data_IF_116666857037
#
_entry.id   IF_116666857037
#
_cell.length_a   1.000
_cell.length_b   1.000
_cell.length_c   1.000
_cell.angle_alpha   90.00
_cell.angle_beta   90.00
_cell.angle_gamma   90.00
#
_symmetry.space_group_name_H-M   'P 1'
#
loop_
_entity.id
_entity.type
_entity.pdbx_description
1 polymer ?
#
# COMPACT_ATOMS: atom_id res chain seq x y z
N UNK A 1 -18.75 -11.43 -12.17
CA UNK A 1 -17.68 -12.09 -12.21
C UNK A 1 -18.51 -13.76 -11.47
N UNK A 2 -19.62 -14.34 -12.02
CA UNK A 2 -20.08 -15.86 -11.48
C UNK A 2 -18.79 -16.96 -11.28
N UNK A 3 -18.74 -17.95 -9.89
CA UNK A 3 -18.12 -18.67 -9.55
C UNK A 3 -17.20 -18.27 -9.09
N UNK A 4 -16.29 -17.39 -8.65
CA UNK A 4 -15.27 -16.82 -7.87
C UNK A 4 -14.72 -17.97 -6.88
N UNK A 5 -13.50 -19.04 -7.13
CA UNK A 5 -12.99 -19.25 -6.42
C UNK A 5 -11.49 -19.15 -6.13
N UNK A 6 -11.34 -19.80 -4.81
CA UNK A 6 -9.70 -19.57 -4.64
C UNK A 6 -9.11 -21.04 -4.11
N UNK A 7 -7.68 -20.99 -4.54
CA UNK A 7 -7.07 -22.78 -4.55
C UNK A 7 -5.84 -21.58 -3.83
N UNK A 8 -4.77 -21.91 -3.20
CA UNK A 8 -3.97 -21.90 -2.51
C UNK A 8 -2.85 -23.11 -2.14
N UNK A 9 -1.66 -22.50 -2.39
CA UNK A 9 -0.75 -23.82 -2.79
C UNK A 9 0.89 -23.57 -2.50
N UNK A 10 0.99 -23.62 -1.18
CA UNK A 10 2.48 -23.00 -0.65
C UNK A 10 2.32 -21.16 -0.75
N UNK A 11 3.46 -20.73 -1.30
CA UNK A 11 3.15 -19.25 -1.20
C UNK A 11 2.42 -18.81 -2.75
N UNK A 12 1.76 -19.39 -3.18
CA UNK A 12 0.78 -18.72 -4.97
C UNK A 12 -0.28 -18.94 -4.30
N UNK A 13 -1.45 -18.39 -5.03
CA UNK A 13 -2.94 -18.56 -4.85
C UNK A 13 -3.21 -18.28 -5.86
N UNK A 14 -3.82 -19.54 -6.63
CA UNK A 14 -4.71 -19.01 -7.95
C UNK A 14 -6.51 -18.86 -7.53
N UNK A 15 -7.00 -17.95 -8.77
CA UNK A 15 -8.21 -17.65 -8.61
C UNK A 15 -8.88 -17.92 -9.73
N UNK A 16 -10.04 -18.41 -10.31
CA UNK A 16 -10.72 -19.28 -10.85
C UNK A 16 -11.93 -18.69 -11.03
N UNK A 17 -12.67 -18.27 -12.04
CA UNK A 17 -13.62 -17.72 -12.13
C UNK A 17 -14.71 -18.37 -13.81
N UNK A 18 -15.73 -17.77 -13.22
CA UNK A 18 -16.72 -18.65 -14.81
C UNK A 18 -16.31 -17.58 -16.47
N UNK A 19 -16.40 -18.07 -17.22
CA UNK A 19 -16.02 -17.47 -18.46
C UNK A 19 -17.43 -16.46 -18.62
N UNK A 20 -16.72 -14.77 -18.61
CA UNK A 20 -18.21 -14.14 -18.92
C UNK A 20 -18.97 -14.37 -20.14
N UNK A 21 -20.20 -14.78 -20.19
CA UNK A 21 -20.88 -14.72 -21.66
C UNK A 21 -20.99 -13.22 -22.66
N UNK A 22 -20.35 -12.19 -22.29
CA UNK A 22 -20.34 -10.91 -22.95
C UNK A 22 -19.14 -10.72 -24.13
N UNK A 23 -19.52 -10.59 -25.18
CA UNK A 23 -18.85 -10.83 -26.32
C UNK A 23 -17.93 -9.33 -26.68
N UNK A 24 -18.18 -8.31 -25.90
CA UNK A 24 -17.66 -6.37 -25.50
C UNK A 24 -16.55 -6.39 -24.71
N UNK A 25 -16.20 -7.54 -23.34
CA UNK A 25 -15.69 -7.58 -22.48
C UNK A 25 -14.01 -7.24 -23.51
N UNK A 26 -13.23 -6.59 -22.51
CA UNK A 26 -11.57 -6.60 -22.82
C UNK A 26 -10.88 -7.39 -22.21
N UNK A 27 -10.98 -6.82 -20.86
CA UNK A 27 -10.31 -7.20 -19.32
C UNK A 27 -11.00 -7.35 -18.56
N UNK A 28 -10.18 -8.24 -17.53
CA UNK A 28 -10.90 -8.56 -15.89
C UNK A 28 -9.78 -7.87 -15.25
N UNK A 29 -10.25 -7.01 -14.31
CA UNK A 29 -9.12 -6.57 -13.16
C UNK A 29 -8.62 -7.24 -11.86
N UNK A 30 -7.89 -7.43 -11.24
CA UNK A 30 -7.89 -7.77 -10.13
C UNK A 30 -7.53 -6.82 -9.00
N UNK A 31 -8.06 -6.52 -8.16
CA UNK A 31 -7.56 -6.24 -6.71
C UNK A 31 -7.44 -6.82 -5.85
N UNK A 32 -6.90 -6.07 -4.29
CA UNK A 32 -6.50 -6.62 -3.24
C UNK A 32 -6.87 -5.20 -1.92
N UNK A 33 -7.27 -5.82 -1.09
CA UNK A 33 -7.29 -5.28 -0.06
C UNK A 33 -7.02 -6.14 1.04
N UNK A 34 -6.08 -5.38 2.43
CA UNK A 34 -5.84 -6.32 3.28
C UNK A 34 -6.63 -6.27 4.56
N UNK A 35 -8.08 -5.46 3.87
CA UNK A 35 -9.00 -5.90 4.95
C UNK A 35 -9.50 -7.51 4.67
N UNK A 36 -10.42 -7.97 5.83
CA UNK A 36 -11.01 -9.44 5.69
C UNK A 36 -12.39 -8.95 5.26
N UNK A 37 -12.70 -8.19 5.70
CA UNK A 37 -14.18 -7.74 5.91
C UNK A 37 -14.86 -6.31 5.23
N UNK A 38 -15.77 -5.70 5.08
CA UNK A 38 -15.88 -4.77 4.30
C UNK A 38 -14.52 -4.10 2.75
N UNK A 39 -14.64 -5.11 2.24
CA UNK A 39 -13.64 -4.61 1.30
C UNK A 39 -14.38 -3.95 0.48
N UNK A 40 -13.98 -2.95 -0.43
CA UNK A 40 -14.46 -2.71 -1.27
C UNK A 40 -13.65 -1.83 -2.52
N UNK A 41 -13.72 -2.23 -3.41
CA UNK A 41 -13.43 -1.86 -5.11
C UNK A 41 -12.29 -0.54 -5.15
N UNK A 42 -12.98 0.89 -4.31
CA UNK A 42 -12.09 1.89 -4.27
C UNK A 42 -10.92 1.94 -3.39
N UNK A 43 -11.26 1.17 -2.33
CA UNK A 43 -10.25 0.80 -1.20
C UNK A 43 -8.91 -0.19 -1.24
N UNK A 44 -9.00 -0.78 -2.86
CA UNK A 44 -8.64 -1.80 -3.15
C UNK A 44 -7.68 -1.56 -3.93
N UNK A 45 -6.16 -1.93 -3.56
CA UNK A 45 -5.06 -1.68 -4.89
C UNK A 45 -4.99 -3.20 -6.02
N UNK A 46 -5.12 -2.26 -7.23
CA UNK A 46 -4.53 -3.00 -8.33
C UNK A 46 -3.58 -4.31 -8.20
N UNK A 47 -3.76 -5.20 -8.74
CA UNK A 47 -2.38 -6.16 -8.58
C UNK A 47 -2.14 -6.36 -10.44
N UNK A 48 -3.63 -6.89 -10.71
CA UNK A 48 -3.13 -6.90 -12.33
C UNK A 48 -4.53 -7.28 -13.05
N UNK A 49 -4.19 -7.01 -14.48
CA UNK A 49 -5.55 -7.45 -15.41
C UNK A 49 -4.83 -8.23 -16.33
N UNK A 50 -5.65 -9.11 -16.68
CA UNK A 50 -5.87 -10.23 -17.67
C UNK A 50 -6.75 -10.34 -18.51
N UNK A 51 -6.48 -10.92 -19.92
CA UNK A 51 -7.27 -10.89 -21.00
C UNK A 51 -8.85 -11.44 -21.00
N UNK A 52 -9.76 -11.19 -21.36
CA UNK A 52 -11.18 -11.52 -21.63
C UNK A 52 -11.34 -12.89 -21.61
N UNK A 53 -9.68 -13.77 -22.27
CA UNK A 53 -10.46 -15.02 -22.89
C UNK A 53 -9.47 -15.77 -21.14
N UNK A 54 -9.04 -15.19 -20.50
CA UNK A 54 -8.81 -16.14 -18.86
C UNK A 54 -9.91 -15.78 -18.08
N UNK A 55 -9.81 -17.07 -17.60
CA UNK A 55 -10.81 -18.36 -16.41
C UNK A 55 -9.73 -18.05 -15.36
N UNK A 56 -8.65 -17.56 -15.00
CA UNK A 56 -7.62 -18.23 -13.76
C UNK A 56 -6.63 -16.81 -14.23
N UNK A 57 -6.11 -16.65 -12.78
CA UNK A 57 -4.90 -16.25 -12.57
C UNK A 57 -4.16 -16.48 -11.32
N UNK A 58 -3.04 -16.51 -11.50
CA UNK A 58 -1.97 -17.02 -9.71
C UNK A 58 -0.87 -15.83 -9.91
N UNK A 59 -1.42 -15.66 -8.33
CA UNK A 59 -0.93 -14.07 -7.68
C UNK A 59 -0.21 -15.42 -6.37
N UNK A 60 0.91 -14.16 -6.00
CA UNK A 60 1.33 -14.37 -4.85
C UNK A 60 0.07 -14.49 -3.69
N UNK A 61 0.33 -15.55 -2.70
CA UNK A 61 -0.87 -15.35 -1.75
C UNK A 61 -0.72 -14.27 -0.84
N UNK A 62 -1.89 -13.57 -0.40
CA UNK A 62 -1.85 -12.58 0.52
C UNK A 62 -3.01 -12.65 1.63
N UNK A 63 -2.94 -12.92 2.73
CA UNK A 63 -3.90 -12.16 3.55
C UNK A 63 -4.86 -11.39 3.17
N UNK A 64 -6.14 -11.29 3.28
CA UNK A 64 -7.08 -10.14 2.68
C UNK A 64 -8.22 -10.35 1.87
N UNK A 65 -9.10 -9.48 1.21
CA UNK A 65 -9.93 -9.95 0.00
C UNK A 65 -9.69 -9.50 -1.01
N UNK A 66 -9.37 -10.45 -1.97
CA UNK A 66 -9.95 -10.41 -3.81
C UNK A 66 -10.80 -10.10 -4.12
N UNK A 67 -10.55 -8.55 -4.68
CA UNK A 67 -12.23 -8.41 -5.82
C UNK A 67 -11.99 -8.54 -7.25
N UNK A 68 -12.77 -8.74 -7.90
CA UNK A 68 -12.76 -8.87 -9.27
C UNK A 68 -13.64 -7.93 -9.96
N UNK A 69 -13.32 -7.12 -11.51
CA UNK A 69 -14.77 -6.87 -11.64
C UNK A 69 -14.03 -6.59 -13.94
N UNK A 70 -15.10 -6.93 -14.43
CA UNK A 70 -14.74 -6.82 -16.06
C UNK A 70 -14.95 -5.61 -16.77
N UNK A 71 -14.22 -5.38 -17.56
CA UNK A 71 -14.37 -3.93 -17.80
C UNK A 71 -14.21 -4.64 -19.23
N UNK A 72 -15.53 -3.52 -20.26
CA UNK A 72 -15.43 -3.53 -21.56
C UNK A 72 -14.55 -2.92 -22.81
N UNK A 73 -15.17 -2.56 -23.88
CA UNK A 73 -14.48 -2.52 -24.75
C UNK A 73 -13.98 -1.07 -24.83
N UNK A 74 -15.16 0.07 -24.01
CA UNK A 74 -15.50 1.43 -23.63
C UNK A 74 -14.81 1.56 -22.35
N UNK A 75 -13.82 0.64 -21.80
CA UNK A 75 -13.14 1.23 -20.48
C UNK A 75 -14.39 1.11 -19.40
N UNK A 76 -15.56 0.76 -19.30
CA UNK A 76 -16.50 0.61 -18.15
C UNK A 76 -16.61 -0.68 -17.31
N UNK A 77 -16.47 -0.85 -16.08
CA UNK A 77 -16.27 -1.33 -15.06
C UNK A 77 -17.36 -1.98 -14.89
N UNK A 78 -18.19 -3.31 -14.53
CA UNK A 78 -18.98 -4.09 -14.09
C UNK A 78 -19.69 -3.18 -13.07
N UNK A 79 -21.22 -3.40 -12.59
CA UNK A 79 -21.17 -2.09 -11.82
C UNK A 79 -20.77 -2.90 -10.23
N UNK A 80 -20.95 -4.61 -10.02
CA UNK A 80 -20.32 -4.69 -8.88
C UNK A 80 -18.99 -5.97 -8.68
N UNK A 81 -18.54 -5.70 -7.82
CA UNK A 81 -17.11 -6.39 -7.43
C UNK A 81 -17.22 -8.00 -7.09
N UNK A 82 -16.99 -8.72 -7.46
CA UNK A 82 -17.27 -10.21 -7.04
C UNK A 82 -15.91 -10.64 -6.22
N UNK A 83 -16.18 -10.39 -5.06
CA UNK A 83 -15.19 -11.09 -4.18
C UNK A 83 -14.71 -12.41 -3.52
N UNK A 84 -13.56 -12.54 -2.85
CA UNK A 84 -13.34 -13.66 -2.19
C UNK A 84 -12.41 -13.27 -1.11
N UNK A 85 -12.20 -13.94 0.14
CA UNK A 85 -11.77 -13.61 1.13
C UNK A 85 -10.68 -14.82 1.64
N UNK A 86 -9.40 -14.44 1.64
CA UNK A 86 -8.29 -15.85 2.51
C UNK A 86 -7.97 -15.10 3.61
N UNK A 87 -8.15 -15.82 4.77
CA UNK A 87 -7.25 -15.60 5.94
C UNK A 87 -6.43 -16.73 5.94
N UNK A 88 -4.92 -16.56 5.00
CA UNK A 88 -4.00 -16.76 5.03
C UNK A 88 -3.06 -16.83 6.24
N UNK A 89 -2.46 -17.37 6.76
CA UNK A 89 -0.86 -17.13 8.38
C UNK A 89 -0.22 -16.44 7.28
N UNK A 90 -0.16 -14.90 7.49
CA UNK A 90 0.85 -14.20 6.76
C UNK A 90 2.20 -15.32 6.80
N UNK A 91 2.21 -15.37 5.59
CA UNK A 91 3.96 -15.96 5.33
C UNK A 91 4.72 -15.32 6.05
N UNK A 92 5.22 -15.07 7.42
CA UNK A 92 5.78 -14.13 7.87
C UNK A 92 7.09 -15.39 7.81
N UNK A 93 7.82 -14.92 7.19
CA UNK A 93 9.29 -15.30 7.63
C UNK A 93 10.20 -13.69 7.57
N UNK A 94 9.84 -13.01 7.45
CA UNK A 94 10.21 -11.38 7.41
C UNK A 94 9.45 -11.08 9.46
N UNK A 95 10.59 -10.81 10.50
CA UNK A 95 10.06 -10.44 11.89
C UNK A 95 10.09 -8.93 11.90
N UNK A 96 10.74 -8.02 11.08
CA UNK A 96 10.94 -6.87 11.25
C UNK A 96 9.34 -6.20 10.44
N UNK A 97 8.38 -5.41 11.29
CA UNK A 97 7.29 -4.83 10.46
C UNK A 97 6.93 -3.90 11.06
N UNK A 98 7.09 -2.88 10.10
CA UNK A 98 6.96 -0.96 10.28
C UNK A 98 5.64 -0.71 9.49
N UNK A 99 5.11 0.40 10.08
CA UNK A 99 3.73 1.00 8.88
C UNK A 99 4.41 2.19 8.85
N UNK A 100 4.48 2.70 7.67
CA UNK A 100 4.42 4.01 7.34
C UNK A 100 3.58 4.57 7.53
N UNK A 101 2.99 5.54 8.06
CA UNK A 101 1.68 6.47 7.74
C UNK A 101 1.37 7.13 7.47
N UNK A 102 0.69 8.11 6.68
CA UNK A 102 0.57 9.41 6.00
C UNK A 102 -0.75 9.87 6.92
N UNK A 103 -0.55 11.57 7.77
CA UNK A 103 -1.94 11.74 8.02
C UNK A 103 -2.14 12.84 7.74
N UNK A 104 -3.51 12.58 7.16
CA UNK A 104 -4.14 14.02 6.51
C UNK A 104 -4.56 14.74 7.20
N UNK A 105 -4.38 15.07 8.29
CA UNK A 105 -4.96 15.99 9.38
C UNK A 105 -4.09 16.99 9.68
N UNK A 106 -3.86 18.34 9.14
CA UNK A 106 -2.60 19.35 9.09
C UNK A 106 -1.86 18.91 8.34
N UNK A 107 -1.70 18.24 6.86
CA UNK A 107 -1.41 17.90 6.10
C UNK A 107 -0.28 18.51 5.57
N UNK A 108 0.97 18.25 5.14
CA UNK A 108 1.96 19.26 4.65
C UNK A 108 2.52 18.59 3.40
N UNK A 109 2.09 17.48 2.31
CA UNK A 109 2.29 16.85 1.33
C UNK A 109 1.83 17.81 0.82
N UNK A 110 2.83 17.65 -0.90
CA UNK A 110 2.20 18.39 -2.00
C UNK A 110 1.33 17.91 -2.82
N UNK A 111 0.90 18.85 -3.42
CA UNK A 111 -0.75 18.30 -3.95
C UNK A 111 -0.75 18.76 -5.25
N UNK A 112 -1.05 18.29 -5.92
CA UNK A 112 -1.57 18.55 -7.42
C UNK A 112 -2.98 18.00 -7.86
N UNK A 113 -3.91 19.33 -8.41
CA UNK A 113 -5.37 18.80 -8.75
C UNK A 113 -5.91 17.81 -7.72
N UNK A 114 -5.33 18.24 -6.54
CA UNK A 114 -6.27 17.48 -5.15
C UNK A 114 -6.37 18.46 -4.10
N UNK A 115 -7.48 18.41 -2.83
CA UNK A 115 -7.51 18.91 -2.05
C UNK A 115 -7.39 18.16 -0.48
N UNK A 116 -7.58 18.91 -0.02
CA UNK A 116 -7.87 18.49 1.49
C UNK A 116 -9.02 19.06 2.56
N UNK A 117 -9.79 18.11 2.22
CA UNK A 117 -11.29 18.68 3.13
C UNK A 117 -11.60 18.19 3.74
N UNK A 118 -12.52 18.94 4.98
CA UNK A 118 -12.65 18.46 6.53
C UNK A 118 -14.36 18.38 6.50
N UNK A 119 -14.57 17.51 6.82
CA UNK A 119 -15.69 16.58 7.19
C UNK A 119 -16.09 16.31 8.49
N UNK A 120 -16.54 17.07 9.41
CA UNK A 120 -16.69 16.99 10.93
C UNK A 120 -15.13 17.34 11.87
N UNK A 121 -14.91 16.05 12.47
CA UNK A 121 -13.72 15.94 12.76
C UNK A 121 -12.96 14.83 11.59
N UNK A 122 -12.99 14.71 10.67
CA UNK A 122 -12.43 13.47 9.49
C UNK A 122 -11.58 14.58 8.78
N UNK A 123 -11.00 14.17 7.89
CA UNK A 123 -9.95 15.31 7.27
C UNK A 123 -9.94 14.07 6.00
N UNK A 124 -10.44 14.34 4.67
CA UNK A 124 -10.23 13.42 3.26
C UNK A 124 -9.04 14.17 2.08
N UNK A 125 -8.73 13.36 1.79
CA UNK A 125 -7.85 14.12 -0.02
C UNK A 125 -8.76 13.52 -0.85
N UNK A 126 -9.64 14.83 -1.97
CA UNK A 126 -9.96 14.58 -3.43
C UNK A 126 -9.47 15.18 -3.73
N UNK A 127 -10.17 14.90 -5.25
CA UNK A 127 -9.61 15.63 -6.25
C UNK A 127 -10.54 17.31 -5.86
N UNK A 128 -9.34 17.64 -6.85
CA UNK A 128 -9.71 19.55 -6.57
C UNK A 128 -10.87 19.68 -7.55
N UNK A 129 -11.90 20.51 -7.62
CA UNK A 129 -13.06 21.22 -8.60
C UNK A 129 -12.28 22.27 -9.04
N UNK A 130 -12.82 22.51 -10.72
CA UNK A 130 -12.18 23.27 -11.47
C UNK A 130 -12.42 25.15 -10.99
N UNK A 131 -14.00 24.72 -10.14
CA UNK A 131 -14.45 26.36 -9.46
C UNK A 131 -15.10 26.53 -9.02
N UNK A 132 -14.85 27.14 -7.52
CA UNK A 132 -16.12 27.57 -6.83
C UNK A 132 -16.84 28.58 -7.48
N UNK A 133 -17.94 28.44 -7.36
CA UNK A 133 -19.28 29.48 -7.39
C UNK A 133 -18.77 30.52 -7.03
N UNK A 134 -18.32 30.55 -5.33
CA UNK A 134 -18.14 31.78 -4.57
C UNK A 134 -16.58 32.46 -4.69
N UNK A 135 -16.15 31.57 -5.24
CA UNK A 135 -14.32 32.34 -5.53
C UNK A 135 -14.51 33.21 -6.36
N UNK A 136 -14.48 34.86 -6.32
CA UNK A 136 -13.90 35.59 -6.27
C UNK A 136 -14.36 36.09 -7.86
N UNK A 137 -14.45 37.02 -8.05
CA UNK A 137 -15.42 38.40 -9.40
C UNK A 137 -15.94 37.89 -10.54
N UNK A 138 -16.18 36.27 -10.41
CA UNK A 138 -17.46 35.81 -11.53
C UNK A 138 -18.59 35.65 -10.88
N UNK A 139 -19.41 36.74 -10.73
CA UNK A 139 -20.78 36.71 -10.88
C UNK A 139 -21.26 35.62 -11.91
N UNK A 140 -23.06 35.42 -11.65
CA UNK A 140 -23.44 34.69 -12.56
C UNK A 140 -24.08 35.00 -14.09
N UNK A 141 -23.97 36.23 -14.16
CA UNK A 141 -23.84 37.31 -15.06
C UNK A 141 -22.80 37.27 -16.03
N UNK A 142 -21.68 37.37 -15.35
CA UNK A 142 -20.42 37.92 -16.18
C UNK A 142 -19.46 36.04 -16.54
N UNK A 143 -19.99 34.57 -16.36
CA UNK A 143 -19.47 33.52 -16.80
C UNK A 143 -20.41 32.52 -17.22
N UNK A 144 -20.74 32.99 -18.49
CA UNK A 144 -21.82 31.93 -20.04
C UNK A 144 -20.78 30.40 -20.26
N UNK A 145 -19.67 30.69 -19.97
CA UNK A 145 -18.96 29.58 -20.25
C UNK A 145 -18.60 28.61 -19.36
N UNK A 146 -18.66 28.85 -17.97
CA UNK A 146 -18.51 28.31 -16.89
C UNK A 146 -19.90 27.54 -16.47
N UNK A 147 -21.18 28.05 -16.88
CA UNK A 147 -22.39 27.65 -16.56
C UNK A 147 -22.65 26.11 -17.44
N UNK A 148 -22.28 26.41 -18.74
CA UNK A 148 -22.30 25.02 -19.64
C UNK A 148 -21.14 24.82 -19.76
N UNK A 149 -20.10 23.99 -18.97
CA UNK A 149 -19.18 22.98 -20.04
C UNK A 149 -20.50 22.06 -20.59
N UNK A 150 -19.70 21.53 -21.18
CA UNK A 150 -20.30 20.40 -22.01
C UNK A 150 -20.96 19.50 -21.47
N UNK A 151 -21.41 19.42 -20.55
CA UNK A 151 -21.59 18.40 -19.54
C UNK A 151 -23.10 18.83 -18.44
N UNK A 152 -22.37 20.26 -18.16
CA UNK A 152 -23.61 21.02 -17.71
C UNK A 152 -23.94 20.63 -16.00
N UNK A 153 -22.67 20.35 -15.56
CA UNK A 153 -22.16 20.50 -14.45
C UNK A 153 -21.72 21.65 -13.64
N UNK A 154 -22.06 21.74 -12.55
CA UNK A 154 -21.82 22.91 -11.90
C UNK A 154 -20.55 22.86 -11.15
N UNK A 155 -19.89 21.71 -10.59
CA UNK A 155 -18.55 21.00 -9.96
C UNK A 155 -18.13 20.11 -11.29
N UNK A 156 -17.04 20.98 -11.87
CA UNK A 156 -16.33 19.31 -12.66
C UNK A 156 -15.28 19.22 -11.50
N UNK A 157 -15.11 18.13 -11.34
CA UNK A 157 -13.90 17.46 -10.94
C UNK A 157 -12.70 17.45 -11.47
N UNK A 158 -11.37 17.65 -10.87
CA UNK A 158 -10.71 17.47 -11.76
C UNK A 158 -10.14 15.90 -12.40
N UNK A 159 -10.21 15.07 -13.03
CA UNK A 159 -9.80 13.85 -14.45
C UNK A 159 -8.95 13.14 -13.58
N UNK A 160 -7.52 14.24 -12.76
CA UNK A 160 -6.93 13.60 -12.44
C UNK A 160 -6.02 14.42 -11.46
N UNK A 161 -5.67 14.00 -10.09
CA UNK A 161 -4.97 14.56 -9.16
C UNK A 161 -3.95 13.60 -8.25
N UNK A 162 -2.92 14.36 -7.67
CA UNK A 162 -1.80 13.36 -7.48
C UNK A 162 -1.59 14.47 -5.37
N UNK A 163 -0.91 13.29 -4.55
CA UNK A 163 -0.77 13.68 -3.04
C UNK A 163 0.04 12.95 -3.36
N UNK A 164 1.48 13.25 -2.79
CA UNK A 164 2.68 13.19 -2.35
C UNK A 164 2.94 13.53 -1.16
N UNK A 165 3.33 11.94 -0.44
CA UNK A 165 3.78 12.23 1.05
C UNK A 165 4.45 12.98 1.67
N UNK A 166 4.09 13.16 2.47
CA UNK A 166 5.00 14.41 3.42
C UNK A 166 6.64 14.07 3.62
N UNK A 167 6.91 12.66 4.06
CA UNK A 167 8.04 12.05 4.59
C UNK A 167 8.37 10.84 3.58
N UNK A 168 9.74 10.81 2.89
CA UNK A 168 10.62 9.60 2.46
C UNK A 168 10.63 8.71 3.80
N UNK A 169 10.65 7.75 3.30
CA UNK A 169 10.61 6.74 4.18
C UNK A 169 12.50 6.14 3.80
N UNK A 170 12.99 6.09 5.31
CA UNK A 170 14.51 5.61 4.90
C UNK A 170 14.43 4.28 5.39
N UNK A 171 15.00 3.33 4.93
CA UNK A 171 15.73 2.18 5.52
C UNK A 171 16.60 1.91 6.42
N UNK A 172 17.69 3.30 6.43
CA UNK A 172 18.51 3.42 6.52
C UNK A 172 19.79 3.34 6.10
N UNK A 173 19.66 1.91 5.05
CA UNK A 173 20.50 0.94 4.26
C UNK A 173 19.69 0.70 3.23
N UNK A 174 20.41 0.37 2.13
CA UNK A 174 20.51 -0.41 0.75
C UNK A 174 19.77 -2.15 1.35
N UNK A 175 18.47 -2.39 1.29
CA UNK A 175 18.06 -3.70 1.59
C UNK A 175 17.04 -4.39 0.68
N UNK A 176 16.47 -5.40 0.64
CA UNK A 176 15.34 -6.05 0.25
C UNK A 176 14.50 -5.60 1.10
N UNK A 177 13.33 -5.26 0.50
CA UNK A 177 11.84 -4.88 1.60
C UNK A 177 10.70 -5.73 0.60
N UNK A 178 9.65 -5.91 1.63
CA UNK A 178 8.32 -6.35 1.15
C UNK A 178 7.70 -5.12 1.48
N UNK A 179 7.05 -4.20 0.64
CA UNK A 179 5.91 -2.98 0.74
C UNK A 179 4.06 -3.64 0.55
N UNK A 180 3.40 -3.25 1.01
CA UNK A 180 2.25 -3.53 1.47
C UNK A 180 1.14 -2.32 1.75
N UNK A 181 0.79 -1.59 0.60
CA UNK A 181 0.23 -0.60 0.31
C UNK A 181 -1.22 -0.58 0.91
N UNK A 182 -2.28 0.19 2.32
CA UNK A 182 -3.24 0.45 2.87
C UNK A 182 -3.74 1.93 2.59
N UNK A 183 -4.96 1.70 2.30
CA UNK A 183 -6.08 2.47 2.23
C UNK A 183 -7.71 2.43 2.56
N UNK A 184 -7.97 3.31 3.03
CA UNK A 184 -9.38 3.69 3.55
C UNK A 184 -9.99 4.66 2.92
N UNK A 185 -11.10 4.38 1.75
CA UNK A 185 -11.18 5.25 1.14
C UNK A 185 -12.65 5.07 0.25
N UNK A 186 -13.19 6.01 0.26
CA UNK A 186 -15.25 5.96 -0.52
C UNK A 186 -14.69 6.50 -2.27
N UNK A 187 -15.44 6.29 -2.59
CA UNK A 187 -16.49 7.69 -3.85
C UNK A 187 -17.77 8.54 -3.36
N UNK A 188 -17.20 9.75 -3.67
CA UNK A 188 -18.47 10.24 -3.44
C UNK A 188 -19.12 10.82 -4.93
N UNK A 189 -20.50 10.39 -4.96
CA UNK A 189 -21.32 10.89 -5.87
C UNK A 189 -22.01 12.23 -5.52
N UNK A 190 -21.43 13.55 -6.35
CA UNK A 190 -21.63 14.73 -6.59
C UNK A 190 -22.56 15.21 -7.18
N UNK A 191 -23.60 14.49 -7.77
CA UNK A 191 -24.70 14.94 -8.52
C UNK A 191 -25.84 14.28 -7.73
N UNK A 192 -25.49 14.18 -6.64
CA UNK A 192 -26.52 13.77 -5.19
C UNK A 192 -28.04 15.09 -5.29
N UNK A 193 -27.84 15.98 -6.17
CA UNK A 193 -28.61 16.87 -5.73
C UNK A 193 -29.58 16.85 -6.41
N UNK A 194 -29.68 15.81 -7.26
CA UNK A 194 -31.39 14.84 -8.16
C UNK A 194 -31.24 13.39 -7.49
N UNK A 195 -30.58 12.89 -6.45
CA UNK A 195 -30.50 11.34 -5.95
C UNK A 195 -30.95 11.82 -4.59
N UNK A 196 -30.62 12.90 -3.73
CA UNK A 196 -31.00 12.79 -2.54
C UNK A 196 -32.63 13.89 -2.29
N UNK A 197 -32.84 13.93 -3.14
CA UNK A 197 -34.69 14.58 -2.77
C UNK A 197 -35.51 13.45 -2.19
N UNK A 198 -35.72 12.93 -1.48
CA UNK A 198 -36.41 12.26 -0.43
C UNK A 198 -38.04 13.39 -0.58
N UNK A 199 -38.54 13.32 -1.69
CA UNK A 199 -40.22 14.31 -1.94
C UNK A 199 -40.49 13.56 -0.82
N UNK A 200 -40.54 13.82 0.23
CA UNK A 200 -42.03 13.64 1.40
C UNK A 200 -42.83 14.36 1.05
N UNK A 201 -44.02 14.18 0.20
CA UNK A 201 -44.93 15.00 -0.08
C UNK A 201 -45.51 14.97 -2.20
N UNK A 202 -46.18 14.18 -2.16
CA UNK A 202 -47.15 14.40 -3.51
C UNK A 202 -46.08 13.96 -4.24
N UNK A 203 -46.76 12.53 -4.97
CA UNK A 203 -46.98 11.98 -6.08
C UNK A 203 -46.76 12.74 -7.56
N UNK A 204 -45.28 13.24 -7.58
CA UNK A 204 -44.95 13.72 -8.90
C UNK A 204 -43.56 13.12 -9.01
N UNK A 205 -42.98 12.17 -9.53
CA UNK A 205 -41.77 11.89 -10.36
C UNK A 205 -40.97 10.68 -9.38
N UNK A 206 -41.49 9.66 -10.11
CA UNK A 206 -40.68 8.43 -9.76
C UNK A 206 -39.15 9.01 -10.51
N UNK A 207 -38.44 9.74 -9.49
CA UNK A 207 -36.86 10.14 -9.74
C UNK A 207 -36.46 8.64 -10.38
N UNK A 208 -35.92 9.12 -11.63
CA UNK A 208 -34.73 8.69 -11.87
C UNK A 208 -34.32 7.74 -10.99
N UNK A 209 -33.97 8.42 -9.51
CA UNK A 209 -32.96 8.23 -8.56
C UNK A 209 -33.12 7.51 -7.61
N UNK A 210 -34.69 7.22 -7.57
CA UNK A 210 -34.63 5.95 -6.02
C UNK A 210 -34.61 4.63 -6.54
N UNK A 211 -34.32 4.47 -8.03
CA UNK A 211 -34.42 2.78 -8.26
C UNK A 211 -33.01 3.10 -7.60
N UNK A 212 -32.59 1.63 -7.22
CA UNK A 212 -31.75 1.00 -5.98
C UNK A 212 -30.60 0.88 -7.31
N UNK A 213 -30.70 1.33 -8.75
CA UNK A 213 -29.65 0.82 -9.64
C UNK A 213 -29.48 1.91 -9.85
N UNK A 214 -28.52 3.01 -9.77
CA UNK A 214 -28.77 4.09 -10.49
C UNK A 214 -28.64 4.23 -11.75
N UNK A 215 -28.63 5.21 -12.80
CA UNK A 215 -28.62 5.46 -14.34
C UNK A 215 -27.82 5.24 -14.83
N UNK A 216 -26.83 6.24 -14.10
CA UNK A 216 -25.06 6.14 -14.27
C UNK A 216 -24.17 5.96 -13.66
N UNK A 217 -24.77 4.95 -12.61
CA UNK A 217 -24.01 3.69 -11.92
C UNK A 217 -23.36 4.44 -10.52
N UNK A 218 -22.79 3.15 -9.81
CA UNK A 218 -22.30 3.75 -8.59
C UNK A 218 -20.90 4.65 -8.49
N UNK A 219 -21.07 5.82 -8.14
CA UNK A 219 -19.62 6.79 -8.29
C UNK A 219 -18.11 5.70 -8.10
N UNK A 220 -18.25 4.78 -7.27
CA UNK A 220 -16.88 3.66 -6.89
C UNK A 220 -16.60 3.27 -8.42
N UNK A 221 -17.21 2.84 -9.30
CA UNK A 221 -17.19 2.51 -10.78
C UNK A 221 -16.48 3.49 -11.72
N UNK A 222 -16.79 4.74 -10.82
CA UNK A 222 -16.23 5.90 -12.03
C UNK A 222 -15.04 6.57 -11.61
N UNK A 223 -14.54 6.14 -10.34
CA UNK A 223 -13.08 6.69 -9.50
C UNK A 223 -12.13 5.39 -9.37
N UNK A 224 -10.82 6.04 -9.16
CA UNK A 224 -9.92 4.59 -8.78
C UNK A 224 -8.60 5.64 -8.05
N UNK A 225 -8.24 5.18 -7.49
CA UNK A 225 -7.59 5.21 -6.54
C UNK A 225 -6.44 3.96 -5.88
N UNK A 226 -4.99 5.07 -6.56
CA UNK A 226 -3.86 4.27 -6.78
C UNK A 226 -2.42 4.95 -5.49
N UNK A 227 -2.39 4.01 -4.90
CA UNK A 227 -1.01 4.46 -4.50
C UNK A 227 0.57 3.70 -5.03
N UNK A 228 1.31 4.62 -5.09
CA UNK A 228 2.25 4.87 -6.15
C UNK A 228 3.59 4.71 -5.42
N UNK A 229 4.56 4.32 -5.87
CA UNK A 229 6.05 4.43 -5.05
C UNK A 229 7.00 4.84 -5.98
N UNK A 230 7.81 5.22 -5.92
CA UNK A 230 9.25 5.74 -6.29
C UNK A 230 10.32 5.23 -5.30
N UNK A 231 11.57 4.81 -5.79
CA UNK A 231 12.79 4.56 -4.70
C UNK A 231 14.19 5.40 -4.96
N UNK A 232 14.84 5.04 -4.19
CA UNK A 232 16.27 5.93 -4.29
C UNK A 232 17.31 5.49 -3.56
N UNK A 233 18.56 5.16 -3.60
CA UNK A 233 19.30 4.39 -3.11
C UNK A 233 20.26 5.77 -2.56
N UNK A 234 20.58 6.52 -2.97
CA UNK A 234 20.84 8.64 -2.71
C UNK A 234 20.14 9.30 -2.11
N UNK A 235 18.74 9.29 -2.16
CA UNK A 235 17.69 10.26 -1.53
C UNK A 235 17.88 11.93 -2.50
N UNK A 236 18.33 11.30 -3.70
CA UNK A 236 18.41 12.46 -4.58
C UNK A 236 17.79 12.20 -5.77
N UNK A 237 18.63 10.92 -6.68
CA UNK A 237 17.75 10.39 -7.72
C UNK A 237 16.74 9.29 -7.53
N UNK A 238 15.77 9.70 -8.05
CA UNK A 238 14.51 8.64 -7.75
C UNK A 238 14.06 7.90 -9.07
N UNK A 239 13.41 6.64 -8.95
CA UNK A 239 13.03 6.31 -9.98
C UNK A 239 11.45 6.81 -10.22
N UNK A 240 10.83 7.00 -11.35
CA UNK A 240 9.71 7.48 -11.56
C UNK A 240 8.60 7.11 -10.80
N UNK A 241 7.23 7.37 -10.00
CA UNK A 241 6.79 6.92 -9.56
C UNK A 241 6.16 5.66 -10.52
N UNK A 242 5.27 4.84 -9.75
CA UNK A 242 4.81 3.64 -10.63
C UNK A 242 3.65 2.64 -9.22
N UNK A 243 3.17 2.08 -10.03
CA UNK A 243 2.07 1.32 -8.97
C UNK A 243 3.12 0.16 -8.65
N UNK A 244 2.33 -0.01 -7.31
CA UNK A 244 3.21 -1.50 -6.62
C UNK A 244 3.48 -2.11 -7.16
N UNK A 245 4.21 -2.93 -7.09
CA UNK A 245 4.32 -4.47 -7.95
C UNK A 245 4.05 -5.89 -7.51
N UNK A 246 3.25 -6.93 -7.73
CA UNK A 246 2.33 -7.54 -7.58
C UNK A 246 2.95 -8.25 -6.52
N UNK A 247 4.30 -8.29 -6.11
CA UNK A 247 4.65 -9.23 -5.16
C UNK A 247 4.98 -8.43 -4.10
N UNK A 248 5.13 -7.23 -4.25
CA UNK A 248 5.66 -5.73 -3.09
C UNK A 248 6.79 -6.07 -3.05
N UNK A 249 8.01 -6.45 -3.48
CA UNK A 249 9.13 -6.73 -3.17
C UNK A 249 9.88 -5.33 -3.93
N UNK A 250 10.52 -5.12 -3.19
CA UNK A 250 11.71 -3.84 -4.06
C UNK A 250 13.24 -3.98 -2.87
N UNK A 251 13.91 -3.19 -3.41
CA UNK A 251 15.30 -3.09 -3.35
C UNK A 251 15.93 -1.85 -3.47
N UNK A 252 15.41 -1.16 -2.42
CA UNK A 252 16.78 0.24 -2.19
C UNK A 252 16.59 0.68 -0.58
N UNK A 253 17.41 1.97 -0.21
CA UNK A 253 17.39 2.55 0.99
C UNK A 253 16.15 3.45 1.03
N UNK A 254 15.59 4.46 0.26
CA UNK A 254 14.59 5.81 0.45
C UNK A 254 13.42 5.19 -0.56
N UNK A 255 12.16 5.32 -0.27
CA UNK A 255 10.72 5.37 -0.54
C UNK A 255 10.54 6.02 -0.24
N UNK A 256 9.72 6.61 -1.51
CA UNK A 256 8.58 7.99 -1.78
C UNK A 256 7.54 7.32 -1.92
N UNK A 257 6.46 7.83 -1.38
CA UNK A 257 4.78 7.52 -1.77
C UNK A 257 3.98 8.79 -1.97
N UNK A 258 3.21 8.09 -2.97
CA UNK A 258 2.40 9.03 -3.86
C UNK A 258 0.35 8.60 -4.05
N UNK A 259 -0.20 9.25 -3.67
CA UNK A 259 -1.88 8.47 -4.21
C UNK A 259 -1.80 9.29 -5.07
N UNK A 260 -2.33 8.28 -6.32
CA UNK A 260 -2.88 8.94 -7.63
C UNK A 260 -4.44 8.79 -7.36
N UNK A 261 -5.42 10.38 -7.96
CA UNK A 261 -6.27 10.01 -7.49
C UNK A 261 -7.14 10.34 -9.52
N UNK A 262 -8.18 9.62 -9.59
CA UNK A 262 -8.90 9.42 -10.93
C UNK A 262 -10.39 9.49 -11.06
N UNK A 263 -10.80 10.12 -11.72
CA UNK A 263 -12.11 10.05 -11.93
C UNK A 263 -12.40 9.83 -13.51
N UNK A 264 -12.93 9.53 -13.78
CA UNK A 264 -13.81 9.28 -15.12
C UNK A 264 -15.17 9.97 -15.38
N UNK A 265 -15.97 10.36 -14.06
CA UNK A 265 -16.93 11.00 -14.53
C UNK A 265 -16.64 12.40 -13.89
N UNK A 266 -17.30 13.40 -14.06
CA UNK A 266 -17.10 14.60 -13.50
C UNK A 266 -18.17 14.89 -12.18
N UNK A 267 -19.18 13.84 -11.73
CA UNK A 267 -19.84 13.65 -10.44
C UNK A 267 -19.02 12.68 -9.36
N UNK A 268 -18.06 11.52 -10.13
CA UNK A 268 -17.86 10.91 -8.94
C UNK A 268 -16.56 11.49 -8.69
N UNK A 269 -16.21 11.51 -7.31
CA UNK A 269 -14.97 11.65 -6.43
C UNK A 269 -13.86 11.11 -5.94
N UNK A 270 -12.85 10.46 -5.68
CA UNK A 270 -12.44 9.67 -5.03
C UNK A 270 -12.01 10.07 -3.71
N UNK A 271 -13.15 9.84 -2.16
CA UNK A 271 -12.31 10.66 -1.24
C UNK A 271 -11.62 9.59 -0.08
N UNK A 272 -10.00 9.93 0.23
CA UNK A 272 -9.52 8.72 1.45
C UNK A 272 -9.34 9.60 2.25
N UNK A 273 -9.69 8.62 3.21
CA UNK A 273 -9.49 9.25 4.60
C UNK A 273 -8.25 8.65 5.53
N UNK A 274 -7.70 7.46 4.80
CA UNK A 274 -6.52 6.92 5.44
C UNK A 274 -5.53 6.24 4.54
N UNK A 275 -4.33 6.76 4.62
CA UNK A 275 -3.09 5.88 3.76
C UNK A 275 -1.80 5.67 4.88
N UNK A 276 -1.73 4.60 4.52
CA UNK A 276 -0.30 3.86 4.91
C UNK A 276 0.41 2.64 4.16
N UNK A 277 1.57 2.48 4.19
CA UNK A 277 2.48 1.26 3.56
C UNK A 277 2.89 0.27 4.63
N UNK A 278 2.57 -0.61 4.80
CA UNK A 278 3.32 -1.21 5.91
C UNK A 278 4.86 -1.90 4.78
N UNK A 279 5.87 -1.88 5.72
CA UNK A 279 6.78 -2.42 5.57
C UNK A 279 7.58 -3.28 6.48
N UNK A 280 8.00 -4.95 5.63
CA UNK A 280 8.10 -5.80 6.00
C UNK A 280 10.14 -5.98 5.05
N UNK A 281 10.93 -6.23 6.20
CA UNK A 281 12.04 -6.52 5.67
C UNK A 281 12.45 -7.97 6.25
N UNK A 282 13.44 -8.68 5.72
CA UNK A 282 13.44 -9.72 5.60
C UNK A 282 14.68 -9.86 6.57
N UNK A 283 14.60 -11.32 7.18
CA UNK A 283 15.96 -11.61 8.50
C UNK A 283 17.13 -11.73 7.48
N UNK A 284 18.20 -10.88 8.68
CA UNK A 284 19.55 -11.37 8.51
C UNK A 284 20.06 -12.01 9.16
N UNK A 285 21.09 -13.10 8.48
CA UNK A 285 21.66 -14.15 9.85
C UNK A 285 23.58 -13.98 9.11
N UNK A 286 24.01 -12.98 9.77
CA UNK A 286 25.38 -13.58 9.74
C UNK A 286 25.71 -14.67 10.27
N UNK A 287 27.06 -15.04 10.13
CA UNK A 287 28.11 -16.03 10.68
C UNK A 287 29.76 -15.76 10.75
N UNK A 288 30.32 -16.41 11.50
CA UNK A 288 31.71 -16.50 11.41
C UNK A 288 32.53 -17.49 12.15
N UNK A 289 32.87 -18.63 11.15
CA UNK A 289 33.29 -19.91 11.98
C UNK A 289 35.14 -19.48 12.48
N UNK A 290 35.72 -20.23 13.23
CA UNK A 290 36.95 -20.04 13.31
C UNK A 290 37.49 -18.91 13.95
N UNK A 291 36.71 -18.04 14.49
CA UNK A 291 37.24 -16.56 14.45
C UNK A 291 38.27 -16.99 16.23
N UNK A 292 39.47 -16.17 15.77
CA UNK A 292 40.14 -16.07 17.42
C UNK A 292 40.40 -15.00 17.78
N UNK A 293 40.38 -15.01 19.18
CA UNK A 293 40.86 -13.84 20.20
C UNK A 293 42.06 -13.35 20.18
N UNK A 294 42.59 -12.21 20.43
CA UNK A 294 44.14 -11.39 20.38
C UNK A 294 44.02 -10.98 22.12
N UNK A 295 44.82 -11.33 22.62
CA UNK A 295 44.49 -10.68 24.19
C UNK A 295 43.64 -11.06 24.48
N UNK A 296 42.58 -11.91 24.42
CA UNK A 296 41.21 -12.38 25.58
C UNK A 296 39.84 -11.32 24.38
N UNK A 297 40.30 -10.98 23.54
CA UNK A 297 39.56 -10.04 23.06
C UNK A 297 38.92 -10.53 21.57
N UNK A 298 37.63 -10.01 20.98
CA UNK A 298 37.67 -9.80 19.67
C UNK A 298 36.40 -9.11 18.88
N UNK A 299 36.93 -7.83 18.04
CA UNK A 299 35.38 -7.40 17.79
C UNK A 299 35.11 -8.00 16.75
N UNK A 300 33.74 -8.50 16.51
CA UNK A 300 33.00 -8.53 15.19
C UNK A 300 32.52 -7.22 15.05
N UNK A 301 32.28 -6.81 13.55
CA UNK A 301 31.85 -5.43 12.92
C UNK A 301 30.65 -5.74 11.49
N UNK A 302 29.82 -5.44 11.45
CA UNK A 302 28.45 -5.93 10.77
C UNK A 302 28.32 -4.28 9.69
N UNK A 303 28.86 -4.96 8.28
CA UNK A 303 28.59 -3.79 7.06
C UNK A 303 27.82 -4.78 6.04
N UNK A 304 26.58 -3.92 6.31
CA UNK A 304 25.51 -3.16 6.58
C UNK A 304 25.75 -2.74 8.12
N UNK A 305 25.00 -2.44 9.15
CA UNK A 305 25.20 -2.56 10.64
C UNK A 305 23.53 -3.40 10.39
N UNK A 306 22.95 -3.87 11.65
CA UNK A 306 21.47 -4.34 12.31
C UNK A 306 20.29 -2.75 12.04
N UNK A 307 19.20 -3.27 11.65
CA UNK A 307 18.61 -2.08 11.75
C UNK A 307 17.96 -2.42 13.33
N UNK A 308 18.01 -3.41 14.18
CA UNK A 308 17.80 -3.52 15.19
C UNK A 308 18.34 -4.64 15.82
N UNK A 309 18.13 -4.55 17.15
CA UNK A 309 18.92 -5.74 18.29
C UNK A 309 18.61 -7.27 17.74
N UNK A 310 20.00 -7.47 17.67
CA UNK A 310 19.98 -8.91 16.63
C UNK A 310 20.29 -10.53 18.28
N UNK A 311 19.91 -11.49 17.45
CA UNK A 311 20.32 -12.35 18.72
C UNK A 311 21.75 -13.08 18.42
N UNK A 312 22.41 -13.48 19.57
CA UNK A 312 23.63 -13.99 19.04
C UNK A 312 23.89 -15.03 19.58
N UNK A 313 24.58 -16.12 18.97
CA UNK A 313 25.01 -17.34 19.41
C UNK A 313 26.08 -18.02 19.43
N UNK A 314 26.54 -17.86 20.34
CA UNK A 314 28.30 -18.50 20.34
C UNK A 314 28.22 -19.75 20.79
N UNK A 315 29.57 -20.62 19.98
CA UNK A 315 30.24 -21.58 20.26
C UNK A 315 31.27 -21.84 20.38
N UNK A 316 32.17 -21.48 21.41
CA UNK A 316 33.41 -21.29 22.10
C UNK A 316 33.82 -23.06 21.72
N UNK A 317 35.14 -22.71 21.50
CA UNK A 317 36.21 -23.98 20.90
C UNK A 317 37.19 -24.29 21.96
N UNK A 318 37.53 -25.28 22.53
CA UNK A 318 38.91 -25.54 23.28
C UNK A 318 39.15 -24.75 24.58
N UNK A 319 38.02 -24.83 25.39
CA UNK A 319 37.22 -24.00 26.68
C UNK A 319 38.36 -25.11 27.77
N UNK A 320 38.86 -24.44 28.62
CA UNK A 320 39.51 -25.32 29.54
C UNK A 320 38.37 -25.21 30.94
N UNK A 321 38.87 -26.18 32.02
CA UNK A 321 37.88 -26.37 32.99
C UNK A 321 37.85 -24.49 34.13
N UNK A 322 36.69 -23.98 34.08
CA UNK A 322 36.55 -22.62 34.60
C UNK A 322 36.92 -21.68 33.39
N UNK A 323 37.01 -21.74 31.93
CA UNK A 323 36.80 -20.90 31.32
C UNK A 323 35.58 -20.29 30.99
N UNK A 324 35.70 -18.70 30.63
CA UNK A 324 34.09 -18.05 30.34
C UNK A 324 34.52 -17.24 29.33
N UNK A 325 33.19 -16.96 28.77
CA UNK A 325 33.57 -15.69 27.90
C UNK A 325 32.31 -14.18 27.97
N UNK A 326 32.36 -13.32 27.87
CA UNK A 326 31.39 -12.11 27.85
C UNK A 326 30.97 -11.58 26.93
N UNK A 327 29.96 -11.11 26.28
CA UNK A 327 30.07 -10.45 25.36
C UNK A 327 29.35 -8.47 25.98
N UNK A 328 30.01 -7.65 25.22
CA UNK A 328 30.46 -6.31 25.04
C UNK A 328 30.18 -5.67 24.38
N UNK A 329 29.79 -4.31 24.36
CA UNK A 329 30.03 -3.70 23.52
C UNK A 329 28.87 -3.96 22.30
N UNK A 330 27.40 -4.58 22.64
CA UNK A 330 26.77 -4.79 21.30
C UNK A 330 25.94 -3.78 20.86
N UNK A 331 26.25 -3.30 19.86
CA UNK A 331 25.17 -2.41 18.84
C UNK A 331 24.99 -2.84 17.92
N UNK A 332 24.29 -1.90 16.75
CA UNK A 332 23.64 -2.15 15.87
C UNK A 332 25.30 -2.78 14.88
N UNK A 333 25.97 -1.90 14.88
CA UNK A 333 26.97 -2.30 13.88
C UNK A 333 28.29 -3.85 14.28
N UNK A 334 28.04 -4.24 15.54
CA UNK A 334 28.59 -5.25 16.11
C UNK A 334 28.54 -5.57 17.41
N UNK A 335 29.41 -6.64 18.12
CA UNK A 335 30.06 -7.10 19.10
C UNK A 335 31.56 -6.95 19.70
N UNK A 336 31.82 -7.32 20.41
CA UNK A 336 32.84 -7.54 21.11
C UNK A 336 32.82 -8.89 22.14
N UNK A 337 33.21 -10.09 21.91
CA UNK A 337 33.74 -11.39 22.91
C UNK A 337 34.89 -10.85 23.42
N UNK A 338 35.03 -11.46 24.74
CA UNK A 338 36.15 -11.56 25.84
C UNK A 338 35.70 -12.83 25.96
N UNK A 339 36.98 -13.60 26.04
CA UNK A 339 37.57 -14.70 27.29
C UNK A 339 38.51 -14.79 28.34
N UNK A 340 38.38 -15.14 29.06
CA UNK A 340 39.12 -15.44 30.71
C UNK A 340 38.88 -16.55 31.37
N UNK A 341 40.10 -16.97 31.40
CA UNK A 341 40.49 -18.50 32.76
C UNK A 341 39.50 -18.14 34.02
N UNK A 342 40.29 -19.32 34.85
CA UNK A 342 39.39 -19.62 36.06
C UNK A 342 39.56 -18.56 36.97
N UNK A 343 41.11 -17.36 36.69
CA UNK A 343 41.78 -16.89 38.10
C UNK A 343 41.32 -15.30 37.13
N UNK A 344 40.30 -15.40 35.65
CA UNK A 344 39.85 -14.22 35.05
C UNK A 344 40.88 -13.62 34.53
N UNK A 345 42.09 -13.88 34.35
CA UNK A 345 43.03 -13.71 33.34
C UNK A 345 42.18 -13.78 32.28
N UNK A 346 42.99 -12.46 31.08
CA UNK A 346 42.74 -12.47 29.52
C UNK A 346 43.04 -14.04 28.88
N UNK A 347 42.46 -14.70 28.06
CA UNK A 347 42.98 -15.71 27.01
C UNK A 347 42.43 -15.23 25.83
N UNK A 348 42.98 -16.06 25.36
CA UNK A 348 42.92 -16.62 23.43
C UNK A 348 41.93 -17.68 23.95
N UNK A 349 41.01 -17.62 22.57
CA UNK A 349 40.02 -18.88 22.52
C UNK A 349 39.64 -18.74 21.20
N UNK A 350 39.48 -20.31 20.82
CA UNK A 350 38.33 -19.70 19.25
C UNK A 350 37.11 -20.04 19.16
N UNK A 351 36.01 -19.29 18.63
CA UNK A 351 34.71 -19.56 18.49
C UNK A 351 34.16 -19.42 17.33
N UNK A 352 32.62 -19.74 17.17
CA UNK A 352 32.29 -19.34 16.12
C UNK A 352 31.00 -18.87 16.28
N UNK A 353 30.35 -17.95 16.00
CA UNK A 353 28.82 -17.27 15.87
C UNK A 353 28.23 -16.81 14.86
N UNK A 354 26.99 -17.42 14.89
CA UNK A 354 25.55 -16.73 14.33
C UNK A 354 24.71 -15.75 14.71
N UNK A 355 24.80 -14.80 14.30
CA UNK A 355 23.50 -13.49 14.40
C UNK A 355 22.64 -13.62 13.72
N UNK A 356 21.00 -13.48 14.39
CA UNK A 356 19.86 -13.38 13.44
C UNK A 356 19.42 -12.05 13.83
N UNK A 357 18.70 -10.79 13.10
CA UNK A 357 18.25 -9.94 13.23
C UNK A 357 17.80 -9.08 11.77
N UNK A 358 17.73 -7.74 11.96
CA UNK A 358 17.15 -7.19 10.51
C UNK A 358 18.13 -6.10 10.25
#
# INVERSE_FOLDING_TARGET
CDELAVSISGKTLTLTWAKPPDLDLKETEIRHSTALSGATWIGSQNLTKVSRTSTSVTLPAKKGTYLVKHIDKLNNFSINATSITTNITAITGLNFHTTFLETIAGDTGSKTDVAVVQDGADHYIVLSTNTNFDSGSNNFESNTTQFFDSGGILNNTKPLGFYNFTNVFDLSQTGQVKLEPKLISTAEDRDKIFDAVTVSNNNQNGHFDTEPSHFDGDASSFADIILQVATSNDNVTYSGFSDFNTTGEYSARYYKFRLKLKSNNNSANPKVSGMSVDVDVPDRIEQGADQVTSSGSKTITFDPPYLQQYAIGISSQNLQNGDRHTITSKTLNGFTINYFNSSGSAIDRSFDFITKGF
#
